data_IF_743389771232
#
_entry.id   IF_743389771232
#
_cell.length_a   1.000
_cell.length_b   1.000
_cell.length_c   1.000
_cell.angle_alpha   90.00
_cell.angle_beta   90.00
_cell.angle_gamma   90.00
#
_symmetry.space_group_name_H-M   'P 1'
#
loop_
_entity.id
_entity.type
_entity.pdbx_description
1 polymer ?
#
# COMPACT_ATOMS: atom_id res chain seq x y z
N UNK A 1 9.49 42.08 -39.41
CA UNK A 1 7.86 41.34 -38.79
C UNK A 1 7.95 40.40 -39.59
N UNK A 2 8.54 38.66 -38.94
CA UNK A 2 8.72 37.75 -39.63
C UNK A 2 7.20 37.12 -39.83
N UNK A 3 7.03 36.32 -40.84
CA UNK A 3 5.49 35.79 -40.93
C UNK A 3 5.23 35.20 -40.30
N UNK A 4 3.95 35.09 -39.80
CA UNK A 4 3.16 34.17 -39.33
C UNK A 4 3.04 33.06 -39.68
N UNK A 5 3.76 31.84 -39.23
CA UNK A 5 3.39 30.31 -40.26
C UNK A 5 2.11 29.56 -39.15
N UNK A 6 1.31 29.56 -39.76
CA UNK A 6 -0.13 28.97 -39.58
C UNK A 6 0.28 27.12 -38.40
N UNK A 7 0.01 27.62 -37.18
CA UNK A 7 0.09 26.37 -36.24
C UNK A 7 -0.68 25.38 -36.87
N UNK A 8 -0.48 24.01 -37.09
CA UNK A 8 -1.19 22.82 -37.43
C UNK A 8 -2.55 23.53 -36.50
N UNK A 9 -3.50 22.45 -36.79
CA UNK A 9 -4.90 22.48 -36.19
C UNK A 9 -4.99 21.94 -34.52
N UNK A 10 -4.30 20.66 -34.80
CA UNK A 10 -4.30 20.44 -33.08
C UNK A 10 -3.73 21.10 -32.01
N UNK A 11 -2.34 21.96 -32.53
CA UNK A 11 -1.76 22.61 -31.76
C UNK A 11 -2.56 23.66 -31.36
N UNK A 12 -3.20 24.87 -32.25
CA UNK A 12 -4.24 25.19 -31.95
C UNK A 12 -5.11 25.08 -31.33
N UNK A 13 -5.89 23.91 -31.06
CA UNK A 13 -6.97 23.57 -29.99
C UNK A 13 -6.38 23.12 -29.17
N UNK A 14 -4.44 22.98 -28.86
CA UNK A 14 -3.92 22.30 -27.43
C UNK A 14 -3.95 23.55 -26.61
N UNK A 15 -3.71 24.77 -27.61
CA UNK A 15 -3.51 26.39 -27.00
C UNK A 15 -4.79 26.71 -26.60
N UNK A 16 -5.80 26.75 -27.55
CA UNK A 16 -7.57 27.15 -26.71
C UNK A 16 -7.68 26.29 -25.55
N UNK A 17 -7.46 25.25 -25.16
CA UNK A 17 -7.44 24.30 -23.91
C UNK A 17 -6.84 25.31 -22.91
N UNK A 18 -5.36 25.25 -23.07
CA UNK A 18 -4.43 25.89 -22.36
C UNK A 18 -5.00 27.59 -21.69
N UNK A 19 -5.38 28.52 -22.71
CA UNK A 19 -5.88 29.68 -22.76
C UNK A 19 -7.02 29.94 -21.66
N UNK A 20 -7.87 28.53 -21.28
CA UNK A 20 -9.03 28.11 -20.25
C UNK A 20 -8.58 28.51 -19.13
N UNK A 21 -7.20 27.82 -18.50
CA UNK A 21 -6.47 27.96 -17.32
C UNK A 21 -5.34 28.68 -17.41
N UNK A 22 -4.93 29.71 -18.33
CA UNK A 22 -4.40 30.54 -18.31
C UNK A 22 -4.36 31.78 -19.55
N UNK A 23 -5.71 32.63 -19.20
CA UNK A 23 -6.23 33.80 -20.34
C UNK A 23 -5.33 34.52 -20.34
N UNK A 24 -4.40 34.98 -19.77
CA UNK A 24 -3.67 36.28 -19.85
C UNK A 24 -2.04 35.67 -19.92
N UNK A 25 -1.48 36.47 -21.01
CA UNK A 25 0.34 36.13 -20.99
C UNK A 25 0.80 36.34 -19.83
N UNK A 26 0.42 37.59 -18.82
CA UNK A 26 1.07 37.66 -17.67
C UNK A 26 0.71 35.94 -16.55
N UNK A 27 -0.74 35.24 -16.78
CA UNK A 27 -0.99 34.02 -16.00
C UNK A 27 -0.20 32.91 -16.71
N UNK A 28 0.31 33.23 -17.73
CA UNK A 28 0.87 31.94 -18.20
C UNK A 28 2.52 31.79 -18.03
N UNK A 29 3.20 33.27 -18.03
CA UNK A 29 4.08 33.60 -17.37
C UNK A 29 4.76 33.45 -15.93
N UNK A 30 3.57 33.41 -15.22
CA UNK A 30 3.73 33.35 -13.89
C UNK A 30 3.58 32.25 -13.10
N UNK A 31 3.07 31.48 -14.03
CA UNK A 31 2.65 29.77 -14.00
C UNK A 31 4.19 29.28 -14.40
N UNK A 32 4.60 30.01 -15.79
CA UNK A 32 5.93 28.87 -15.95
C UNK A 32 7.44 29.28 -15.07
N UNK A 33 7.26 30.37 -14.25
CA UNK A 33 8.15 31.23 -13.66
C UNK A 33 8.00 29.96 -12.21
N UNK A 34 6.89 29.69 -11.40
CA UNK A 34 6.57 28.70 -10.60
C UNK A 34 6.82 27.83 -10.68
N UNK A 35 6.67 26.94 -11.93
CA UNK A 35 6.76 25.03 -12.01
C UNK A 35 8.64 25.31 -12.72
N UNK A 36 9.33 26.92 -13.03
CA UNK A 36 10.68 26.49 -13.06
C UNK A 36 11.40 26.57 -12.02
N UNK A 37 10.72 27.18 -11.07
CA UNK A 37 11.21 27.59 -9.75
C UNK A 37 11.20 26.31 -8.98
N UNK A 38 10.14 25.69 -9.07
CA UNK A 38 9.72 24.40 -8.15
C UNK A 38 10.93 23.23 -8.65
N UNK A 39 10.90 23.24 -9.90
CA UNK A 39 12.04 22.37 -10.60
C UNK A 39 13.61 22.39 -10.54
N UNK A 40 13.33 23.39 -10.16
CA UNK A 40 15.26 23.81 -9.65
C UNK A 40 15.14 23.86 -8.04
N UNK A 41 14.23 23.47 -7.28
CA UNK A 41 14.33 22.82 -6.14
C UNK A 41 14.88 21.34 -5.87
N UNK A 42 15.43 20.74 -4.90
CA UNK A 42 16.16 19.26 -4.77
C UNK A 42 14.83 18.43 -4.92
N UNK A 43 15.44 17.49 -5.39
CA UNK A 43 14.42 16.38 -5.70
C UNK A 43 13.79 16.02 -4.14
N UNK A 44 12.47 15.75 -4.60
CA UNK A 44 11.87 15.22 -2.86
C UNK A 44 12.26 13.48 -2.71
N UNK A 45 12.11 13.53 -1.45
CA UNK A 45 12.75 12.34 -1.11
C UNK A 45 11.86 10.89 -1.64
N UNK A 46 11.46 10.05 -2.33
CA UNK A 46 11.10 8.67 -2.53
C UNK A 46 11.35 7.63 -1.67
N UNK A 47 9.93 7.13 -1.06
CA UNK A 47 10.25 5.57 -0.31
C UNK A 47 9.71 4.47 -1.08
N UNK A 48 10.36 3.66 -1.36
CA UNK A 48 9.77 2.16 -1.97
C UNK A 48 9.89 1.55 -1.32
N UNK A 49 8.92 0.66 -1.16
CA UNK A 49 8.10 -0.55 -0.61
C UNK A 49 7.88 -1.77 -1.83
N UNK A 50 8.14 -2.88 -1.09
CA UNK A 50 7.79 -3.83 -2.01
C UNK A 50 7.30 -5.22 -1.07
N UNK A 51 6.67 -6.07 -1.64
CA UNK A 51 6.35 -7.87 -0.83
C UNK A 51 6.23 -6.71 0.40
N UNK A 52 4.91 -6.25 1.04
CA UNK A 52 4.44 -6.27 2.22
C UNK A 52 4.07 -7.38 3.04
N UNK A 53 3.28 -7.77 2.20
CA UNK A 53 2.66 -9.01 2.93
C UNK A 53 1.71 -8.94 4.49
N UNK A 54 0.86 -8.06 4.66
CA UNK A 54 0.25 -8.24 5.72
C UNK A 54 1.11 -7.74 7.35
N UNK A 55 2.18 -8.19 6.54
CA UNK A 55 3.43 -7.45 8.10
C UNK A 55 3.55 -6.37 8.43
N UNK A 56 2.17 -5.78 9.20
CA UNK A 56 1.64 -4.23 9.30
C UNK A 56 3.05 -4.04 10.48
N UNK A 57 3.11 -4.58 11.66
CA UNK A 57 4.52 -3.90 12.41
C UNK A 57 5.73 -3.43 11.50
N UNK A 58 6.06 -4.66 10.67
CA UNK A 58 7.38 -4.56 9.88
C UNK A 58 7.03 -2.88 9.20
N UNK A 59 5.92 -2.80 7.88
CA UNK A 59 5.42 -1.61 7.33
C UNK A 59 5.61 -0.84 8.25
N UNK A 60 4.76 -0.45 9.49
CA UNK A 60 4.63 0.86 10.03
C UNK A 60 6.07 1.58 10.73
N UNK A 61 6.91 0.54 10.70
CA UNK A 61 8.10 0.20 11.45
C UNK A 61 8.60 1.49 10.45
N UNK A 62 8.90 0.77 9.30
CA UNK A 62 9.49 1.42 7.91
C UNK A 62 9.22 2.59 7.77
N UNK A 63 8.01 2.74 7.87
CA UNK A 63 7.00 4.18 7.43
C UNK A 63 7.75 4.88 8.48
N UNK A 64 7.45 4.50 9.72
CA UNK A 64 7.59 5.62 10.95
C UNK A 64 9.17 6.08 11.06
N UNK A 65 10.33 5.28 10.53
CA UNK A 65 11.93 5.29 10.48
C UNK A 65 12.11 6.13 8.81
N UNK A 66 11.39 6.09 8.15
CA UNK A 66 11.41 6.86 6.63
C UNK A 66 12.71 6.42 6.31
N UNK A 67 12.51 4.76 6.04
CA UNK A 67 13.82 4.03 6.05
C UNK A 67 14.99 4.89 6.34
N UNK A 68 15.30 5.02 7.42
CA UNK A 68 16.38 5.72 8.20
C UNK A 68 16.93 7.51 8.00
N UNK A 69 15.98 7.64 7.30
CA UNK A 69 16.44 9.06 6.58
C UNK A 69 16.31 10.06 7.82
N UNK A 70 14.92 9.62 8.35
CA UNK A 70 14.91 10.72 9.92
C UNK A 70 16.50 10.40 10.66
N UNK A 71 17.06 9.43 10.64
CA UNK A 71 18.48 9.17 11.80
C UNK A 71 19.40 9.64 11.05
N UNK A 72 19.77 9.66 9.82
CA UNK A 72 20.68 10.70 8.80
C UNK A 72 20.48 12.11 9.06
N UNK A 73 19.35 12.63 9.24
CA UNK A 73 19.21 13.97 9.43
C UNK A 73 19.49 14.17 10.68
N UNK A 74 19.05 13.57 12.08
CA UNK A 74 19.20 13.73 13.33
C UNK A 74 20.53 13.71 13.35
N UNK A 75 21.54 12.26 12.87
CA UNK A 75 22.92 12.66 13.02
C UNK A 75 23.52 13.69 12.72
N UNK A 76 22.98 14.57 11.12
CA UNK A 76 23.67 15.53 10.59
C UNK A 76 23.54 16.75 11.55
N UNK A 77 22.66 16.58 12.25
CA UNK A 77 22.12 18.13 12.75
C UNK A 77 23.00 17.97 14.19
N UNK A 78 22.46 16.75 15.39
CA UNK A 78 22.77 16.97 16.63
C UNK A 78 24.06 16.00 16.82
N UNK A 79 24.81 15.53 16.06
CA UNK A 79 25.95 14.92 16.67
C UNK A 79 27.14 15.30 17.39
N UNK A 80 27.28 16.58 17.17
CA UNK A 80 28.31 17.22 17.80
C UNK A 80 27.57 18.14 18.98
N UNK A 81 25.87 17.79 19.17
CA UNK A 81 25.54 18.91 20.97
C UNK A 81 25.00 17.81 21.20
N UNK A 82 24.80 16.50 20.98
CA UNK A 82 23.74 15.83 22.25
C UNK A 82 24.60 14.30 21.81
N UNK A 83 24.65 13.29 23.13
CA UNK A 83 24.56 12.10 23.05
C UNK A 83 24.38 10.91 22.26
N UNK A 84 24.46 9.92 22.20
CA UNK A 84 24.05 8.78 21.60
C UNK A 84 22.86 8.66 21.54
N UNK A 85 22.71 8.56 23.09
CA UNK A 85 21.85 8.16 24.18
C UNK A 85 20.49 9.19 23.44
N UNK A 86 20.72 10.44 24.04
CA UNK A 86 20.01 11.53 23.05
C UNK A 86 19.24 11.58 22.00
N UNK A 87 19.80 10.99 21.19
CA UNK A 87 20.11 10.99 19.86
C UNK A 87 18.58 9.76 19.40
N UNK A 88 19.31 8.74 20.37
CA UNK A 88 18.20 7.85 20.00
C UNK A 88 17.04 7.64 20.80
N UNK A 89 16.73 8.40 21.50
CA UNK A 89 15.76 9.14 22.31
C UNK A 89 14.83 9.89 21.68
N UNK A 90 15.37 10.86 20.94
CA UNK A 90 14.73 11.27 20.02
C UNK A 90 13.97 10.85 18.60
N UNK A 91 14.94 9.93 18.45
CA UNK A 91 14.68 9.18 17.21
C UNK A 91 13.16 8.58 17.45
N UNK A 92 13.17 7.68 18.75
CA UNK A 92 12.00 7.12 19.40
C UNK A 92 10.78 7.99 19.52
N UNK A 93 10.91 9.27 19.94
CA UNK A 93 9.96 10.16 20.08
C UNK A 93 9.50 10.28 18.79
N UNK A 94 10.34 10.62 17.93
CA UNK A 94 10.18 10.77 16.48
C UNK A 94 8.71 9.62 15.73
N UNK A 95 9.56 8.42 16.11
CA UNK A 95 9.14 7.36 15.54
C UNK A 95 7.65 6.67 16.10
N UNK A 96 7.98 6.78 17.43
CA UNK A 96 6.52 6.54 18.11
C UNK A 96 6.03 7.56 18.96
N UNK A 97 5.67 8.87 19.13
CA UNK A 97 5.67 9.64 19.89
C UNK A 97 4.36 9.65 20.85
N UNK A 98 3.31 8.78 20.61
CA UNK A 98 2.27 8.37 21.68
C UNK A 98 2.92 7.57 22.34
N UNK A 99 3.56 6.48 22.17
CA UNK A 99 3.82 5.45 22.90
C UNK A 99 5.31 5.61 23.48
N UNK A 100 5.84 6.51 23.01
CA UNK A 100 6.54 7.34 24.29
C UNK A 100 6.43 7.93 24.77
N UNK A 101 5.55 9.53 24.42
CA UNK A 101 5.56 10.23 25.54
C UNK A 101 4.01 9.24 26.99
N UNK A 102 3.22 8.20 26.72
CA UNK A 102 2.87 8.26 27.67
C UNK A 102 3.56 7.25 28.55
N UNK A 103 4.66 6.46 28.22
CA UNK A 103 5.36 5.64 29.01
C UNK A 103 6.31 6.79 29.71
N UNK A 104 6.90 8.14 29.02
CA UNK A 104 7.59 9.32 29.83
C UNK A 104 6.97 9.98 30.92
N UNK A 105 5.66 10.09 30.37
CA UNK A 105 4.34 10.57 31.51
C UNK A 105 4.13 9.67 33.01
N UNK A 106 4.16 8.75 32.79
CA UNK A 106 4.09 7.43 33.44
C UNK A 106 4.82 7.23 34.76
N UNK A 107 6.33 7.76 33.49
CA UNK A 107 7.66 7.98 34.81
C UNK A 107 7.73 9.38 35.48
N UNK A 108 6.96 10.45 35.10
CA UNK A 108 7.09 11.56 35.78
C UNK A 108 8.32 12.08 34.88
N UNK A 109 8.78 12.31 33.58
CA UNK A 109 10.27 12.64 32.77
C UNK A 109 9.99 13.86 32.50
N UNK A 110 8.32 14.19 31.96
CA UNK A 110 8.11 15.14 31.50
C UNK A 110 7.73 16.55 32.47
N UNK A 111 8.52 17.43 32.10
CA UNK A 111 8.57 18.49 32.13
C UNK A 111 9.13 19.77 31.80
N UNK A 112 8.71 21.24 31.98
CA UNK A 112 8.60 22.37 30.72
C UNK A 112 10.09 22.57 30.28
N UNK A 113 11.01 21.92 31.19
CA UNK A 113 12.72 21.64 30.18
C UNK A 113 12.72 21.30 29.40
N UNK A 114 12.30 19.46 29.43
CA UNK A 114 12.51 18.28 28.61
C UNK A 114 11.54 19.39 27.43
N UNK A 115 10.46 19.59 27.60
CA UNK A 115 9.14 20.05 26.68
C UNK A 115 9.96 20.76 25.79
N UNK A 116 10.46 22.06 26.15
CA UNK A 116 10.96 23.27 25.51
C UNK A 116 12.33 22.55 24.92
N UNK A 117 12.98 21.82 25.06
CA UNK A 117 14.92 20.92 24.81
C UNK A 117 13.96 20.53 23.35
N UNK A 118 12.40 19.84 23.46
CA UNK A 118 12.15 18.80 22.61
C UNK A 118 11.56 19.65 21.84
N UNK A 119 10.85 20.52 21.68
CA UNK A 119 10.01 21.48 20.74
C UNK A 119 11.46 22.67 19.64
N UNK A 120 12.45 22.80 20.63
CA UNK A 120 13.61 23.03 19.89
C UNK A 120 14.40 22.02 18.47
N UNK A 121 14.42 21.19 19.06
CA UNK A 121 14.92 19.75 18.28
C UNK A 121 14.16 19.58 17.08
N UNK A 122 12.78 19.45 17.42
CA UNK A 122 12.02 19.32 16.70
C UNK A 122 11.32 19.87 15.38
N UNK A 123 11.32 21.10 15.79
CA UNK A 123 11.33 22.75 15.09
C UNK A 123 12.95 22.67 13.83
N UNK A 124 13.68 22.24 14.55
CA UNK A 124 14.83 22.49 13.73
C UNK A 124 15.24 21.40 13.03
N UNK A 125 14.93 19.95 12.90
CA UNK A 125 14.85 18.84 12.46
C UNK A 125 13.70 19.46 10.80
N UNK A 126 12.82 20.26 11.52
CA UNK A 126 11.77 20.39 10.66
C UNK A 126 11.95 21.81 10.09
N UNK A 127 13.17 22.46 9.94
CA UNK A 127 13.17 23.51 9.63
C UNK A 127 14.74 22.87 8.04
N UNK A 128 15.64 22.00 8.35
CA UNK A 128 16.41 21.50 7.62
C UNK A 128 15.38 20.78 6.31
N UNK A 129 14.30 19.62 6.82
CA UNK A 129 13.64 18.90 5.70
C UNK A 129 13.03 19.65 4.88
N UNK A 130 12.79 21.04 5.86
CA UNK A 130 11.42 21.98 4.52
C UNK A 130 12.32 22.54 3.47
N UNK A 131 13.54 22.53 4.00
CA UNK A 131 14.35 23.66 2.73
C UNK A 131 14.15 22.94 1.41
N UNK A 132 14.32 21.73 0.97
CA UNK A 132 13.71 21.35 -0.61
C UNK A 132 12.55 21.50 -0.93
N UNK A 133 11.74 22.08 -0.34
CA UNK A 133 10.15 22.18 -0.41
C UNK A 133 10.02 24.10 -0.90
N UNK A 134 8.99 24.47 -1.25
CA UNK A 134 8.02 25.25 -1.41
C UNK A 134 7.60 25.54 -0.30
N UNK A 135 7.66 26.73 0.40
CA UNK A 135 6.35 27.59 1.50
C UNK A 135 5.43 26.71 1.50
N UNK A 136 4.44 27.34 0.46
CA UNK A 136 3.14 26.46 0.15
C UNK A 136 3.31 24.83 0.49
N UNK A 137 4.23 24.34 -0.14
CA UNK A 137 4.09 22.70 0.07
C UNK A 137 4.48 22.70 1.85
N UNK A 138 5.23 23.43 2.16
CA UNK A 138 5.66 23.10 3.81
C UNK A 138 4.15 23.38 4.72
N UNK A 139 3.24 24.43 4.26
CA UNK A 139 2.49 25.25 4.88
C UNK A 139 1.01 24.17 4.61
N UNK A 140 1.06 23.25 3.37
CA UNK A 140 -0.31 22.42 3.69
C UNK A 140 0.38 20.91 4.18
N UNK A 141 1.65 20.69 4.65
CA UNK A 141 1.93 19.78 4.90
C UNK A 141 2.10 19.75 6.70
N UNK A 142 1.20 21.23 7.48
CA UNK A 142 1.36 21.71 8.83
C UNK A 142 -0.33 20.66 8.97
N UNK A 143 -0.45 20.78 10.22
CA UNK A 143 -1.68 19.94 11.00
C UNK A 143 -2.58 21.87 10.92
N UNK A 144 -3.56 21.07 10.42
CA UNK A 144 -4.44 22.62 10.22
C UNK A 144 -4.64 23.60 11.31
N UNK A 145 -4.78 22.88 13.06
CA UNK A 145 -4.64 23.37 14.37
C UNK A 145 -3.38 24.44 14.34
N UNK A 146 -2.53 23.95 14.22
CA UNK A 146 -0.79 24.67 14.46
C UNK A 146 -0.42 25.36 13.56
N UNK A 147 -0.86 24.82 11.81
CA UNK A 147 -0.34 25.73 11.07
C UNK A 147 0.35 26.69 10.70
N UNK A 148 -0.61 27.53 11.56
CA UNK A 148 0.31 29.58 11.97
C UNK A 148 1.24 29.65 12.60
N UNK A 149 1.39 28.58 13.89
CA UNK A 149 2.58 28.63 14.74
C UNK A 149 3.54 28.21 14.18
N UNK A 150 3.35 26.99 13.78
CA UNK A 150 4.37 26.07 13.09
C UNK A 150 5.25 27.10 11.82
N UNK A 151 4.08 27.74 10.78
CA UNK A 151 5.41 28.72 10.20
C UNK A 151 5.85 29.28 10.86
N UNK A 152 5.14 30.64 11.77
CA UNK A 152 5.91 31.25 12.08
C UNK A 152 7.33 30.31 12.61
N UNK A 153 7.14 29.80 13.94
CA UNK A 153 8.69 29.43 14.27
C UNK A 153 9.41 28.80 13.34
N UNK A 154 9.30 28.25 12.22
CA UNK A 154 10.05 27.72 11.48
C UNK A 154 10.79 29.14 10.25
N UNK A 155 9.84 30.20 9.91
CA UNK A 155 10.81 30.77 8.54
C UNK A 155 11.47 32.10 9.68
N UNK A 156 11.63 31.79 10.92
CA UNK A 156 12.32 32.79 11.51
C UNK A 156 13.69 32.91 10.79
N UNK A 157 14.28 34.31 10.53
CA UNK A 157 15.05 34.62 9.71
C UNK A 157 16.19 34.90 10.81
N UNK A 158 17.84 34.59 10.79
CA UNK A 158 18.27 34.54 12.13
C UNK A 158 18.85 36.49 12.26
N UNK A 159 19.21 36.78 10.99
CA UNK A 159 19.59 38.12 11.14
C UNK A 159 18.45 39.25 11.10
N UNK A 160 17.14 39.12 11.79
CA UNK A 160 16.30 39.84 11.85
C UNK A 160 16.05 40.34 12.93
N UNK A 161 16.58 41.48 14.21
CA UNK A 161 16.21 41.87 14.81
C UNK A 161 16.28 40.88 16.52
N UNK A 162 16.89 41.03 17.37
CA UNK A 162 16.59 40.21 18.82
C UNK A 162 15.25 40.67 19.40
N UNK A 163 14.17 41.12 18.74
CA UNK A 163 12.96 40.91 19.10
C UNK A 163 12.10 39.74 18.45
N UNK A 164 12.53 39.22 17.07
CA UNK A 164 12.18 38.02 16.87
C UNK A 164 12.51 37.06 17.72
N UNK A 165 13.47 36.90 18.70
CA UNK A 165 13.93 35.81 19.57
C UNK A 165 13.56 35.94 20.66
N UNK A 166 13.08 36.97 21.05
CA UNK A 166 11.77 37.14 22.26
C UNK A 166 10.45 36.76 21.98
N UNK A 167 10.18 37.23 20.53
CA UNK A 167 8.31 36.92 20.01
C UNK A 167 8.71 35.33 20.28
N UNK A 168 9.58 34.18 19.28
CA UNK A 168 9.48 33.05 19.39
C UNK A 168 9.36 31.99 20.59
N UNK A 169 10.28 32.73 21.68
CA UNK A 169 10.48 31.97 23.22
C UNK A 169 9.06 32.48 23.73
N UNK A 170 8.44 33.58 23.32
CA UNK A 170 7.17 33.71 23.87
C UNK A 170 5.99 32.62 23.67
N UNK A 171 6.59 32.38 22.43
CA UNK A 171 5.40 31.33 21.80
C UNK A 171 5.59 29.77 22.26
N UNK A 172 6.97 29.83 22.79
CA UNK A 172 7.23 28.21 22.87
C UNK A 172 6.55 28.42 24.64
N UNK A 173 6.95 29.54 25.60
CA UNK A 173 6.51 29.62 26.81
C UNK A 173 5.04 29.65 26.73
N UNK A 174 3.97 30.44 25.93
CA UNK A 174 2.43 30.06 25.41
C UNK A 174 2.37 28.62 25.33
N UNK A 175 2.77 27.64 24.62
CA UNK A 175 2.71 26.73 24.29
C UNK A 175 3.07 25.84 25.74
N UNK A 176 3.34 26.19 26.58
CA UNK A 176 3.77 24.96 27.77
C UNK A 176 2.75 25.59 28.98
N UNK A 177 2.59 27.03 28.79
CA UNK A 177 1.31 27.50 29.67
C UNK A 177 -0.10 27.17 29.33
N UNK A 178 -0.37 26.94 28.30
CA UNK A 178 -1.39 26.12 27.77
C UNK A 178 -1.69 24.70 27.93
N UNK A 179 -0.23 23.73 28.52
CA UNK A 179 -0.26 22.59 28.42
C UNK A 179 -0.78 21.51 26.85
N UNK A 180 -0.82 22.87 25.83
CA UNK A 180 -0.54 22.22 24.45
C UNK A 180 0.82 21.19 24.20
N UNK A 181 1.65 21.42 25.08
CA UNK A 181 3.14 21.11 24.40
C UNK A 181 2.87 19.38 23.61
N UNK A 182 2.20 18.57 24.38
CA UNK A 182 2.34 17.15 23.69
C UNK A 182 1.65 17.08 22.31
N UNK A 183 0.32 18.13 22.15
CA UNK A 183 -0.02 17.77 20.50
C UNK A 183 0.96 18.52 20.00
N UNK A 184 1.84 19.67 20.52
CA UNK A 184 2.54 20.10 19.14
C UNK A 184 3.57 19.17 18.89
N UNK A 185 4.39 18.21 20.13
CA UNK A 185 5.89 17.37 19.66
C UNK A 185 4.93 16.06 18.99
N UNK A 186 3.22 15.81 18.98
CA UNK A 186 2.56 15.14 17.77
C UNK A 186 2.48 15.75 16.29
N UNK A 187 2.07 16.82 16.52
CA UNK A 187 2.26 17.90 15.31
C UNK A 187 3.69 18.28 14.64
N UNK A 188 4.47 18.20 15.08
CA UNK A 188 6.16 18.55 15.10
C UNK A 188 6.41 17.03 14.26
N UNK A 189 6.35 15.60 15.36
CA UNK A 189 6.63 14.74 14.76
C UNK A 189 6.45 14.22 13.37
N UNK A 190 4.97 14.62 13.24
CA UNK A 190 3.60 14.12 12.34
C UNK A 190 4.32 14.75 10.89
N UNK A 191 4.79 16.43 10.90
CA UNK A 191 5.38 16.99 10.02
C UNK A 191 6.81 16.59 9.65
N UNK A 192 7.27 16.07 10.56
CA UNK A 192 8.91 15.92 10.47
C UNK A 192 8.67 14.74 9.72
N UNK A 193 8.25 13.57 9.60
CA UNK A 193 7.76 12.47 8.78
C UNK A 193 7.41 12.26 7.87
N UNK A 194 5.83 13.69 7.43
CA UNK A 194 5.90 13.81 6.06
C UNK A 194 6.71 14.69 5.19
N UNK A 195 7.75 15.67 5.78
CA UNK A 195 8.90 16.22 4.98
C UNK A 195 9.93 15.26 4.78
N UNK A 196 10.23 14.06 5.45
CA UNK A 196 11.69 12.92 5.43
C UNK A 196 11.00 12.65 3.90
N UNK A 197 9.87 12.25 3.66
CA UNK A 197 9.13 11.36 2.49
C UNK A 197 8.11 12.16 1.33
N UNK A 198 8.61 12.19 0.25
CA UNK A 198 7.94 12.80 -0.57
C UNK A 198 7.00 12.33 -0.86
N UNK A 199 7.02 11.10 -1.38
CA UNK A 199 6.60 9.96 -2.11
C UNK A 199 6.61 8.62 -2.01
N UNK A 200 5.78 8.02 -1.55
CA UNK A 200 5.35 6.87 -1.32
C UNK A 200 5.21 5.88 -2.33
N UNK A 201 5.99 4.92 -3.13
CA UNK A 201 5.73 3.55 -3.89
C UNK A 201 5.56 2.63 -3.28
N UNK A 202 4.39 1.93 -3.37
CA UNK A 202 3.90 0.71 -2.62
C UNK A 202 4.40 -0.21 -4.30
N UNK A 203 5.63 -1.26 -4.55
CA UNK A 203 5.72 -2.38 -5.54
C UNK A 203 4.77 -3.45 -4.99
N UNK A 204 3.66 -3.68 -5.17
CA UNK A 204 2.76 -4.56 -5.12
C UNK A 204 2.37 -5.61 -3.55
N UNK A 205 1.96 -6.58 -3.63
CA UNK A 205 1.58 -7.69 -2.62
C UNK A 205 2.10 -6.98 -1.65
N UNK A 206 0.71 -6.50 -1.32
CA UNK A 206 0.22 -5.64 0.40
C UNK A 206 -0.94 -7.03 0.78
N UNK A 207 -1.29 -7.92 0.24
CA UNK A 207 -1.93 -8.97 1.04
C UNK A 207 -1.41 -10.27 0.92
N UNK A 208 -1.84 -11.08 2.34
CA UNK A 208 -1.43 -12.78 2.05
C UNK A 208 -0.09 -12.77 2.79
N UNK A 209 -0.30 -14.00 3.72
CA UNK A 209 0.94 -14.18 4.28
C UNK A 209 0.91 -13.54 5.94
N UNK A 210 0.83 -12.47 6.04
CA UNK A 210 0.74 -11.84 7.12
C UNK A 210 -0.58 -11.46 7.55
N UNK A 211 -1.03 -11.73 8.88
CA UNK A 211 -2.32 -11.21 9.32
C UNK A 211 -2.70 -10.13 9.07
N UNK A 212 -2.58 -8.68 8.88
CA UNK A 212 -2.81 -7.40 8.94
C UNK A 212 -2.68 -6.44 7.56
N UNK A 213 -3.18 -6.80 6.38
CA UNK A 213 -3.29 -6.13 4.98
C UNK A 213 -4.11 -5.07 5.13
N UNK A 214 -5.47 -5.23 6.11
CA UNK A 214 -6.34 -4.19 6.38
C UNK A 214 -5.91 -2.90 6.85
N UNK A 215 -4.90 -3.05 8.12
CA UNK A 215 -4.14 -1.92 8.96
C UNK A 215 -3.30 -1.66 7.95
N UNK A 216 -2.68 -2.02 7.12
CA UNK A 216 -1.22 -1.29 5.74
C UNK A 216 -2.14 -0.56 5.55
N UNK A 217 -3.50 -1.06 4.99
CA UNK A 217 -4.37 -0.40 3.80
C UNK A 217 -4.61 1.25 4.47
N UNK A 218 -5.76 0.95 5.52
CA UNK A 218 -5.84 2.11 6.50
C UNK A 218 -4.55 3.24 6.69
N UNK A 219 -3.24 2.30 6.84
CA UNK A 219 -2.12 3.50 6.65
C UNK A 219 -1.97 4.20 5.35
N UNK A 220 -1.75 3.55 4.21
CA UNK A 220 -1.71 4.10 2.80
C UNK A 220 -2.95 4.66 2.49
N UNK A 221 -4.18 4.55 2.92
CA UNK A 221 -4.97 5.19 2.88
C UNK A 221 -5.02 6.93 3.02
N UNK A 222 -4.27 6.91 4.34
CA UNK A 222 -4.23 8.27 4.75
C UNK A 222 -2.75 9.09 4.47
N UNK A 223 -2.10 8.48 4.31
CA UNK A 223 -0.54 8.92 3.10
C UNK A 223 -0.99 9.98 2.37
N UNK A 224 -0.34 11.07 2.21
CA UNK A 224 -0.34 12.21 1.73
C UNK A 224 0.41 12.03 0.30
N UNK A 225 0.82 11.68 -0.41
CA UNK A 225 0.92 10.85 -1.60
C UNK A 225 1.75 9.65 -1.84
N UNK A 226 1.19 8.91 -2.53
CA UNK A 226 1.42 7.64 -2.78
C UNK A 226 1.04 6.93 -4.25
N UNK A 227 1.82 6.11 -4.73
CA UNK A 227 1.00 5.21 -5.78
C UNK A 227 1.51 3.51 -5.72
N UNK A 228 0.53 3.09 -6.27
CA UNK A 228 0.16 1.48 -6.12
C UNK A 228 1.24 0.90 -7.48
N UNK A 229 1.47 -0.41 -7.65
CA UNK A 229 1.63 -1.37 -8.55
C UNK A 229 1.08 -2.50 -7.73
N UNK A 230 0.47 -2.95 -8.40
CA UNK A 230 -0.35 -3.96 -8.27
C UNK A 230 0.62 -5.36 -8.15
N UNK A 231 0.72 -6.29 -7.34
CA UNK A 231 1.04 -7.52 -7.38
C UNK A 231 0.05 -8.74 -7.52
N UNK A 232 0.60 -9.84 -7.85
CA UNK A 232 -0.80 -10.94 -8.10
C UNK A 232 -1.46 -11.34 -6.90
N UNK A 233 -1.11 -11.05 -5.40
CA UNK A 233 -1.70 -11.15 -4.29
C UNK A 233 -3.02 -9.89 -4.31
N UNK A 234 -2.44 -8.61 -4.71
CA UNK A 234 -2.96 -7.84 -4.94
C UNK A 234 -4.68 -8.39 -5.84
N UNK A 235 -4.32 -8.23 -6.89
CA UNK A 235 -5.05 -9.02 -7.80
C UNK A 235 -5.98 -9.71 -7.66
N UNK A 236 -5.51 -10.61 -6.80
CA UNK A 236 -6.18 -11.58 -6.44
C UNK A 236 -7.72 -11.43 -5.54
N UNK A 237 -7.04 -10.85 -4.67
CA UNK A 237 -7.87 -9.72 -3.48
C UNK A 237 -9.00 -8.79 -4.10
N UNK A 238 -8.13 -8.21 -5.47
CA UNK A 238 -9.05 -7.34 -6.57
C UNK A 238 -10.21 -7.92 -7.35
N UNK A 239 -10.39 -9.36 -7.79
CA UNK A 239 -10.96 -10.20 -8.22
C UNK A 239 -11.75 -10.92 -6.77
N UNK A 240 -11.63 -11.35 -6.23
CA UNK A 240 -12.21 -11.58 -4.73
C UNK A 240 -13.27 -10.44 -4.76
N UNK A 241 -12.88 -9.84 -4.20
CA UNK A 241 -13.91 -8.40 -4.21
C UNK A 241 -14.80 -8.28 -5.14
N UNK A 242 -14.39 -8.36 -6.62
CA UNK A 242 -15.26 -7.89 -7.31
C UNK A 242 -16.59 -9.19 -7.48
N UNK A 243 -15.98 -10.72 -6.53
CA UNK A 243 -17.23 -11.52 -6.71
C UNK A 243 -16.93 -12.99 -7.57
N UNK A 244 -15.60 -12.62 -8.10
CA UNK A 244 -14.82 -13.79 -8.63
C UNK A 244 -14.92 -15.10 -7.79
N UNK A 245 -15.26 -16.02 -8.05
CA UNK A 245 -15.48 -17.54 -7.21
C UNK A 245 -13.88 -18.20 -7.19
N UNK A 246 -13.10 -18.75 -8.54
CA UNK A 246 -12.22 -19.25 -8.33
C UNK A 246 -10.71 -18.07 -7.19
N UNK A 247 -10.93 -16.66 -7.47
CA UNK A 247 -10.34 -15.26 -6.63
C UNK A 247 -10.61 -15.49 -4.81
N UNK A 248 -11.84 -15.93 -4.69
CA UNK A 248 -12.57 -15.86 -3.29
C UNK A 248 -12.02 -17.47 -3.12
N UNK A 249 -11.37 -18.32 -3.49
CA UNK A 249 -11.60 -19.62 -2.54
C UNK A 249 -10.23 -19.89 -2.61
N UNK A 250 -9.14 -19.09 -3.67
CA UNK A 250 -7.62 -18.73 -3.33
C UNK A 250 -7.23 -17.57 -2.31
N UNK A 251 -8.38 -17.07 -1.96
CA UNK A 251 -8.06 -15.85 -0.72
C UNK A 251 -8.41 -16.59 0.57
N UNK A 252 -9.42 -17.41 0.41
CA UNK A 252 -9.57 -18.28 1.66
C UNK A 252 -8.64 -19.49 1.71
N UNK A 253 -8.18 -20.55 0.51
CA UNK A 253 -6.77 -21.06 0.98
C UNK A 253 -5.91 -20.40 1.54
N UNK A 254 -5.51 -19.33 0.84
CA UNK A 254 -3.84 -17.99 1.67
C UNK A 254 -4.10 -18.13 2.82
N UNK A 255 -5.53 -17.71 3.03
CA UNK A 255 -5.44 -17.09 5.05
C UNK A 255 -5.98 -18.46 5.80
N UNK A 256 -6.20 -19.61 5.20
CA UNK A 256 -6.01 -21.17 6.09
C UNK A 256 -4.65 -21.65 6.46
N UNK A 257 -4.04 -21.34 5.32
CA UNK A 257 -2.44 -21.96 4.91
C UNK A 257 -1.57 -21.24 5.89
N UNK A 258 -1.48 -20.08 5.70
CA UNK A 258 -0.68 -18.51 6.37
C UNK A 258 -1.27 -18.61 7.92
N UNK A 259 -2.59 -19.07 8.21
CA UNK A 259 -2.99 -19.25 9.55
C UNK A 259 -3.63 -17.38 9.96
N UNK A 260 -4.14 -17.33 8.96
CA UNK A 260 -4.28 -15.66 9.27
C UNK A 260 -6.10 -15.41 8.98
N UNK A 261 -6.88 -15.96 9.42
CA UNK A 261 -8.45 -15.75 9.45
C UNK A 261 -8.59 -14.38 9.95
N UNK A 262 -8.00 -14.35 10.99
CA UNK A 262 -8.62 -12.68 12.02
C UNK A 262 -8.74 -11.81 10.40
N UNK A 263 -8.15 -11.99 9.35
CA UNK A 263 -8.42 -10.65 8.47
C UNK A 263 -9.55 -10.56 7.74
N UNK A 264 -9.77 -12.39 7.84
CA UNK A 264 -11.59 -12.08 6.78
C UNK A 264 -12.53 -11.80 7.80
N UNK A 265 -12.33 -12.40 9.26
CA UNK A 265 -13.48 -12.53 10.27
C UNK A 265 -13.56 -10.57 10.93
N UNK A 266 -12.24 -10.34 11.46
CA UNK A 266 -12.27 -9.21 12.16
C UNK A 266 -11.56 -7.82 11.36
N UNK A 267 -11.02 -8.39 10.07
CA UNK A 267 -10.55 -7.16 9.19
C UNK A 267 -11.64 -7.00 8.52
N UNK A 268 -12.35 -7.77 7.46
CA UNK A 268 -12.97 -7.39 6.66
C UNK A 268 -14.75 -7.86 7.11
N UNK A 269 -14.78 -8.23 7.90
CA UNK A 269 -16.23 -9.08 8.40
C UNK A 269 -16.82 -10.20 7.85
N UNK A 270 -15.60 -10.81 7.11
CA UNK A 270 -16.64 -12.20 6.52
C UNK A 270 -16.76 -13.27 7.45
N UNK A 271 -17.81 -13.73 7.09
CA UNK A 271 -17.82 -14.64 8.31
C UNK A 271 -17.51 -16.51 7.62
N UNK A 272 -16.78 -17.06 7.96
CA UNK A 272 -16.79 -18.26 7.60
C UNK A 272 -17.19 -19.55 8.70
N UNK A 273 -18.32 -19.26 9.16
CA UNK A 273 -19.09 -20.22 9.46
C UNK A 273 -20.00 -21.55 8.89
N UNK A 274 -20.42 -20.69 7.75
CA UNK A 274 -20.63 -21.56 6.72
C UNK A 274 -19.83 -22.86 6.02
N UNK A 275 -18.66 -22.55 5.83
CA UNK A 275 -17.44 -23.20 5.28
C UNK A 275 -17.23 -24.09 6.54
N UNK A 276 -16.84 -23.71 7.73
CA UNK A 276 -16.59 -24.66 9.06
C UNK A 276 -17.66 -25.74 8.91
N UNK A 277 -19.11 -25.67 9.29
CA UNK A 277 -20.30 -26.31 8.79
C UNK A 277 -20.56 -27.43 7.61
N UNK A 278 -20.38 -26.37 6.48
CA UNK A 278 -19.93 -28.17 5.61
C UNK A 278 -19.26 -28.83 5.63
N UNK A 279 -17.48 -28.02 5.88
CA UNK A 279 -16.32 -29.01 6.00
C UNK A 279 -17.16 -30.19 6.96
N UNK A 280 -16.84 -30.12 8.13
CA UNK A 280 -17.14 -30.98 9.14
C UNK A 280 -18.19 -32.07 8.70
N UNK A 281 -19.17 -31.34 7.72
CA UNK A 281 -20.43 -32.51 7.70
C UNK A 281 -19.92 -33.38 6.81
N UNK A 282 -19.69 -32.86 5.90
CA UNK A 282 -18.82 -33.76 4.31
C UNK A 282 -17.74 -34.62 4.25
N UNK A 283 -16.50 -34.06 4.75
CA UNK A 283 -15.06 -34.83 4.91
C UNK A 283 -14.97 -34.97 6.42
N UNK A 284 -15.17 -36.22 6.49
CA UNK A 284 -15.75 -37.38 8.03
C UNK A 284 -14.26 -38.11 8.08
N UNK A 285 -13.56 -38.23 6.84
CA UNK A 285 -12.26 -39.39 7.14
C UNK A 285 -11.23 -38.69 8.01
N UNK A 286 -10.65 -39.63 9.17
CA UNK A 286 -9.69 -39.70 10.16
C UNK A 286 -8.58 -39.56 9.58
N UNK A 287 -8.45 -38.87 8.56
CA UNK A 287 -6.55 -38.77 7.41
C UNK A 287 -5.79 -38.03 8.09
N UNK A 288 -6.18 -37.45 9.13
CA UNK A 288 -5.30 -36.31 10.14
C UNK A 288 -5.20 -34.98 9.41
N UNK A 289 -6.06 -34.43 8.13
CA UNK A 289 -6.56 -33.49 7.56
C UNK A 289 -6.98 -32.99 7.75
N UNK A 290 -7.30 -31.38 8.38
CA UNK A 290 -8.10 -30.73 8.44
C UNK A 290 -9.51 -30.92 7.76
N UNK A 291 -10.98 -30.96 7.90
CA UNK A 291 -12.27 -31.09 6.91
C UNK A 291 -11.95 -29.49 6.29
N UNK A 292 -11.75 -28.56 7.18
CA UNK A 292 -12.07 -27.30 6.36
C UNK A 292 -10.73 -26.99 5.00
N UNK A 293 -9.92 -27.25 5.11
CA UNK A 293 -8.24 -27.39 4.31
C UNK A 293 -8.84 -28.11 3.01
N UNK A 294 -9.79 -29.56 3.55
CA UNK A 294 -10.24 -30.83 2.33
C UNK A 294 -11.29 -29.80 1.81
N UNK A 295 -12.10 -29.32 2.24
CA UNK A 295 -13.25 -28.47 1.41
C UNK A 295 -12.38 -27.32 0.44
N UNK A 296 -11.57 -26.63 1.13
CA UNK A 296 -11.34 -25.82 0.21
C UNK A 296 -10.41 -26.19 -0.59
N UNK A 297 -9.51 -26.86 -0.83
CA UNK A 297 -8.84 -27.67 -2.01
C UNK A 297 -9.46 -28.76 -3.03
N UNK A 298 -10.75 -29.51 -2.80
CA UNK A 298 -11.51 -29.69 -3.38
C UNK A 298 -12.64 -28.38 -4.10
N UNK A 299 -12.57 -27.34 -3.43
CA UNK A 299 -13.51 -26.60 -4.06
C UNK A 299 -12.59 -25.57 -5.36
N UNK A 300 -11.38 -25.65 -4.79
CA UNK A 300 -10.75 -24.62 -5.31
C UNK A 300 -10.37 -25.33 -7.20
N UNK A 301 -9.41 -26.66 -6.38
CA UNK A 301 -9.40 -27.68 -7.94
C UNK A 301 -11.00 -27.60 -8.74
N UNK A 302 -12.09 -27.72 -8.75
CA UNK A 302 -13.27 -27.75 -9.49
C UNK A 302 -12.95 -25.68 -9.84
N UNK A 303 -12.83 -24.67 -9.26
CA UNK A 303 -13.05 -23.89 -9.76
C UNK A 303 -11.93 -23.33 -10.65
N UNK A 304 -10.47 -23.60 -10.17
CA UNK A 304 -9.61 -23.72 -11.23
C UNK A 304 -9.28 -23.83 -12.02
N UNK A 305 -10.03 -25.38 -12.29
CA UNK A 305 -10.26 -26.12 -13.79
C UNK A 305 -11.39 -25.81 -14.41
N UNK A 306 -12.66 -25.51 -14.07
CA UNK A 306 -13.48 -24.49 -14.77
C UNK A 306 -13.03 -23.04 -15.39
N UNK A 307 -12.31 -22.37 -14.88
CA UNK A 307 -11.33 -21.24 -15.08
C UNK A 307 -10.74 -21.40 -16.25
N UNK A 308 -9.88 -22.49 -16.34
CA UNK A 308 -8.42 -22.79 -17.66
C UNK A 308 -9.76 -23.63 -18.77
N UNK A 309 -10.99 -24.20 -18.05
CA UNK A 309 -11.63 -24.81 -19.08
C UNK A 309 -12.32 -23.76 -19.98
N UNK A 310 -12.81 -22.59 -19.71
CA UNK A 310 -13.32 -21.55 -20.40
C UNK A 310 -12.18 -20.44 -20.84
N UNK A 311 -10.70 -20.13 -20.68
CA UNK A 311 -9.70 -19.81 -20.95
C UNK A 311 -8.61 -21.22 -21.74
N UNK A 312 -9.31 -22.04 -22.43
CA UNK A 312 -8.20 -22.42 -23.10
C UNK A 312 -6.86 -21.56 -23.80
N UNK A 313 -6.62 -20.64 -24.22
CA UNK A 313 -6.20 -19.72 -24.52
C UNK A 313 -4.71 -19.21 -23.35
N UNK A 314 -4.80 -19.42 -21.99
CA UNK A 314 -3.81 -19.47 -21.17
C UNK A 314 -2.95 -20.71 -21.25
N UNK A 315 -3.17 -21.85 -21.83
CA UNK A 315 -2.07 -23.01 -22.30
C UNK A 315 -1.75 -23.77 -20.74
N UNK A 316 -3.06 -23.70 -19.95
CA UNK A 316 -2.72 -24.26 -18.10
C UNK A 316 -3.18 -25.60 -18.42
N UNK A 317 -3.36 -26.28 -19.27
CA UNK A 317 -4.52 -27.51 -19.18
C UNK A 317 -4.04 -28.66 -18.80
N UNK A 318 -2.50 -28.53 -18.88
CA UNK A 318 -1.29 -28.83 -17.19
C UNK A 318 -1.98 -29.33 -16.01
N UNK A 319 -2.63 -27.95 -15.55
CA UNK A 319 -3.05 -27.61 -13.85
C UNK A 319 -4.46 -28.55 -14.23
N UNK A 320 -4.98 -29.14 -15.14
CA UNK A 320 -6.23 -30.11 -14.53
C UNK A 320 -6.08 -31.16 -13.88
N UNK A 321 -5.75 -30.94 -12.43
CA UNK A 321 -5.39 -31.84 -11.36
C UNK A 321 -6.21 -33.53 -11.70
N UNK A 322 -7.19 -32.75 -11.41
CA UNK A 322 -8.99 -34.16 -11.18
C UNK A 322 -8.45 -34.90 -12.44
N UNK A 323 -8.34 -34.84 -13.89
CA UNK A 323 -8.35 -35.48 -14.85
C UNK A 323 -6.87 -36.38 -14.65
N UNK A 324 -6.27 -36.58 -13.77
CA UNK A 324 -5.04 -36.82 -13.47
C UNK A 324 -4.76 -37.47 -12.27
N UNK A 325 -6.36 -38.17 -11.77
CA UNK A 325 -6.42 -38.89 -10.80
C UNK A 325 -7.08 -39.93 -10.63
N UNK A 326 -5.75 -40.94 -10.03
CA UNK A 326 -6.74 -42.43 -10.03
C UNK A 326 -7.39 -42.54 -8.22
N UNK A 327 -8.83 -41.91 -9.07
CA UNK A 327 -9.88 -41.97 -7.38
C UNK A 327 -9.77 -43.57 -6.44
N UNK A 328 -9.59 -44.13 -7.72
CA UNK A 328 -10.06 -46.04 -6.78
C UNK A 328 -8.81 -46.59 -6.59
N UNK A 329 -7.52 -45.77 -7.29
CA UNK A 329 -6.27 -46.45 -6.72
C UNK A 329 -5.40 -45.17 -5.68
N UNK A 330 -5.78 -44.40 -5.28
CA UNK A 330 -5.46 -43.57 -4.60
C UNK A 330 -4.11 -42.54 -4.93
N UNK A 331 -4.22 -42.39 -6.26
CA UNK A 331 -2.75 -42.13 -6.89
C UNK A 331 -3.11 -40.80 -7.84
N UNK A 332 -1.74 -39.80 -8.23
CA UNK A 332 -1.99 -39.00 -9.18
C UNK A 332 -1.02 -38.82 -10.08
N UNK A 333 -1.37 -39.23 -11.57
CA UNK A 333 -0.10 -39.16 -12.48
C UNK A 333 0.59 -37.59 -13.13
N UNK A 334 1.49 -37.65 -12.31
CA UNK A 334 2.35 -35.53 -12.66
C UNK A 334 3.53 -36.26 -13.95
N UNK A 335 4.01 -35.09 -14.85
CA UNK A 335 4.57 -35.28 -15.61
C UNK A 335 6.58 -36.08 -14.89
N UNK A 336 6.52 -35.38 -13.42
CA UNK A 336 7.47 -36.07 -13.04
C UNK A 336 6.88 -37.31 -12.61
N UNK A 337 5.68 -38.01 -12.28
CA UNK A 337 5.76 -39.38 -11.61
C UNK A 337 4.52 -39.54 -11.62
N UNK A 338 4.08 -40.73 -10.54
CA UNK A 338 2.96 -41.28 -10.10
C UNK A 338 3.32 -41.10 -8.53
N UNK A 339 2.56 -40.53 -8.12
CA UNK A 339 2.31 -40.32 -6.11
C UNK A 339 1.01 -40.68 -5.50
N UNK A 340 1.37 -41.19 -4.36
CA UNK A 340 0.11 -41.48 -3.44
C UNK A 340 -0.47 -40.12 -3.08
N UNK A 341 -2.22 -40.49 -2.70
CA UNK A 341 -2.33 -39.51 -2.91
C UNK A 341 -2.60 -38.74 -0.58
N UNK A 342 -2.48 -37.79 -0.38
CA UNK A 342 -2.24 -37.74 1.47
C UNK A 342 -3.71 -37.84 1.58
N UNK A 343 -4.97 -37.93 0.97
CA UNK A 343 -5.90 -38.34 1.43
C UNK A 343 -6.86 -39.09 0.00
N UNK A 344 -7.99 -40.26 0.41
CA UNK A 344 -9.21 -40.35 -0.72
C UNK A 344 -10.55 -39.97 -0.41
N UNK A 345 -10.50 -38.89 0.66
CA UNK A 345 -11.71 -38.39 0.60
C UNK A 345 -12.32 -37.55 0.21
N UNK A 346 -13.10 -37.77 -0.82
CA UNK A 346 -13.44 -36.73 -1.89
C UNK A 346 -15.13 -36.79 -2.16
N UNK A 347 -15.95 -36.81 -1.33
CA UNK A 347 -17.40 -37.25 -1.07
C UNK A 347 -18.47 -35.92 -2.56
N UNK A 348 -17.21 -35.18 -2.67
CA UNK A 348 -18.30 -34.06 -3.78
C UNK A 348 -17.70 -34.04 -4.87
N UNK A 349 -17.12 -34.90 -4.88
CA UNK A 349 -16.29 -35.14 -6.55
C UNK A 349 -17.38 -36.17 -6.99
N UNK A 350 -17.69 -35.49 -8.45
CA UNK A 350 -18.49 -36.77 -9.41
C UNK A 350 -17.29 -37.14 -10.63
N UNK A 351 -17.44 -38.20 -10.72
CA UNK A 351 -15.89 -38.89 -11.27
C UNK A 351 -16.43 -38.81 -12.88
N UNK A 352 -17.49 -38.38 -12.71
CA UNK A 352 -17.85 -38.13 -14.49
C UNK A 352 -17.50 -36.58 -14.95
N UNK A 353 -17.42 -36.01 -14.27
CA UNK A 353 -17.37 -34.09 -14.22
C UNK A 353 -16.64 -33.31 -13.39
N UNK A 354 -15.34 -33.75 -12.61
CA UNK A 354 -15.02 -33.77 -11.63
C UNK A 354 -14.67 -32.33 -11.29
N UNK A 355 -14.32 -31.59 -12.41
CA UNK A 355 -14.61 -30.33 -12.14
C UNK A 355 -16.15 -29.50 -11.70
N UNK A 356 -17.08 -30.20 -12.06
CA UNK A 356 -18.54 -29.69 -11.24
C UNK A 356 -18.85 -29.45 -9.87
N UNK A 357 -19.30 -28.19 -9.50
CA UNK A 357 -19.43 -27.94 -8.04
C UNK A 357 -20.85 -28.58 -7.48
N UNK A 358 -20.62 -29.62 -6.52
CA UNK A 358 -22.13 -30.36 -6.22
C UNK A 358 -23.42 -28.92 -5.65
N UNK A 359 -24.28 -29.24 -5.01
CA UNK A 359 -25.13 -28.32 -4.99
C UNK A 359 -24.63 -27.97 -3.58
N UNK A 360 -24.36 -28.63 -2.42
CA UNK A 360 -23.84 -27.84 -1.64
C UNK A 360 -22.53 -26.73 -1.89
N UNK A 361 -21.58 -27.16 -2.67
CA UNK A 361 -20.64 -26.29 -2.64
C UNK A 361 -20.84 -25.11 -3.32
N UNK A 362 -21.85 -25.02 -4.12
CA UNK A 362 -22.41 -24.09 -4.52
C UNK A 362 -23.19 -23.41 -4.22
N UNK A 363 -24.23 -23.29 -3.16
CA UNK A 363 -24.85 -22.77 -1.94
C UNK A 363 -23.91 -22.04 -1.19
N UNK A 364 -22.79 -22.87 -1.08
CA UNK A 364 -21.85 -22.24 0.36
C UNK A 364 -20.95 -21.48 -0.37
N UNK A 365 -20.49 -21.65 -1.82
CA UNK A 365 -19.75 -20.33 -2.74
C UNK A 365 -20.32 -18.78 -3.05
N UNK A 366 -21.28 -19.31 -3.09
CA UNK A 366 -22.85 -17.88 -3.31
C UNK A 366 -22.96 -17.33 -2.09
N UNK A 367 -23.01 -17.93 -0.86
CA UNK A 367 -22.96 -17.15 0.84
C UNK A 367 -21.72 -16.67 0.76
N UNK A 368 -20.54 -16.98 0.75
CA UNK A 368 -19.00 -16.64 0.68
C UNK A 368 -19.22 -15.61 -0.37
N UNK A 369 -19.30 -15.49 -1.43
CA UNK A 369 -19.30 -14.36 -2.43
C UNK A 369 -20.58 -13.19 -1.59
N UNK A 370 -21.38 -13.34 -1.03
CA UNK A 370 -22.07 -12.41 -0.76
C UNK A 370 -21.45 -11.53 0.50
N UNK A 371 -20.80 -12.25 1.11
CA UNK A 371 -19.85 -11.49 1.91
C UNK A 371 -19.11 -10.84 1.64
N UNK A 372 -18.27 -11.31 0.83
CA UNK A 372 -16.72 -10.67 0.21
C UNK A 372 -17.70 -9.23 -0.86
N UNK A 373 -18.96 -9.53 -1.05
CA UNK A 373 -19.15 -8.62 -1.81
C UNK A 373 -19.75 -6.96 -1.27
N UNK A 374 -20.62 -7.57 0.65
CA UNK A 374 -21.19 -6.90 1.20
C UNK A 374 -19.79 -6.42 2.28
N UNK A 375 -18.69 -6.71 2.14
CA UNK A 375 -17.10 -6.23 3.12
C UNK A 375 -17.14 -4.84 3.22
N UNK A 376 -17.75 -3.86 3.43
CA UNK A 376 -17.90 -2.51 3.17
C UNK A 376 -16.38 -1.92 3.24
N UNK A 377 -15.73 -2.30 4.13
CA UNK A 377 -14.26 -2.05 4.22
C UNK A 377 -13.45 -2.74 2.62
N UNK A 378 -13.43 -3.73 2.88
CA UNK A 378 -12.19 -4.36 1.75
C UNK A 378 -12.98 -3.47 0.70
N UNK A 379 -14.28 -3.37 0.35
CA UNK A 379 -14.81 -2.29 -0.88
C UNK A 379 -14.03 -1.34 -0.99
N UNK A 380 -13.97 -0.34 -0.15
CA UNK A 380 -13.46 0.87 0.49
C UNK A 380 -11.36 0.37 -0.21
N UNK A 381 -11.18 -0.60 0.64
CA UNK A 381 -9.75 -0.93 0.04
C UNK A 381 -9.67 -1.07 -1.07
N UNK A 382 -10.34 -1.84 -1.30
CA UNK A 382 -10.09 -2.47 -3.44
C UNK A 382 -10.40 -0.96 -3.81
N UNK A 383 -11.59 0.05 -3.91
CA UNK A 383 -11.43 0.84 -4.26
C UNK A 383 -10.44 2.09 -4.51
N UNK A 384 -9.82 2.09 -3.57
CA UNK A 384 -8.45 2.94 -3.09
C UNK A 384 -7.46 1.98 -4.16
N UNK A 385 -6.98 0.67 -4.56
CA UNK A 385 -6.58 0.34 -5.42
C UNK A 385 -6.48 0.32 -6.81
N UNK A 386 -7.82 0.79 -6.81
CA UNK A 386 -8.07 1.20 -8.25
C UNK A 386 -7.98 2.79 -8.45
N UNK A 387 -8.10 3.34 -7.80
CA UNK A 387 -7.74 5.04 -7.94
C UNK A 387 -6.17 5.37 -7.71
N UNK A 388 -6.04 4.60 -7.19
CA UNK A 388 -4.24 5.30 -6.76
C UNK A 388 -3.28 4.28 -7.48
N UNK A 389 -3.29 2.86 -7.71
CA UNK A 389 -2.74 1.65 -8.28
C UNK A 389 -2.92 1.72 -9.90
N UNK A 390 -1.76 1.16 -10.03
CA UNK A 390 -1.85 0.45 -11.59
C UNK A 390 -1.28 -0.60 -11.79
N UNK A 391 -1.18 -1.29 -13.29
CA UNK A 391 -0.23 -2.43 -12.84
C UNK A 391 1.29 -2.29 -13.36
N UNK A 392 1.47 -0.81 -13.92
CA UNK A 392 3.22 -0.24 -14.29
C UNK A 392 2.81 1.69 -14.31
N UNK A 393 3.62 1.88 -13.38
CA UNK A 393 3.87 3.00 -13.63
C UNK A 393 5.22 3.60 -14.46
N UNK A 394 5.43 4.87 -14.89
CA UNK A 394 6.74 5.78 -14.72
C UNK A 394 6.78 6.68 -14.18
N UNK A 395 7.95 6.93 -13.35
CA UNK A 395 8.26 8.20 -12.31
C UNK A 395 9.14 8.09 -12.15
N UNK A 396 9.52 9.35 -12.40
CA UNK A 396 10.81 10.08 -12.18
C UNK A 396 12.08 9.12 -13.07
N UNK A 397 11.91 8.68 -14.15
CA UNK A 397 12.76 8.08 -15.01
C UNK A 397 13.04 6.83 -15.09
N UNK A 398 12.10 6.11 -13.49
CA UNK A 398 11.85 4.84 -13.41
C UNK A 398 10.69 4.42 -13.73
N UNK A 399 10.87 3.11 -14.31
CA UNK A 399 9.85 2.72 -14.64
C UNK A 399 9.61 1.21 -13.67
N UNK A 400 8.10 1.42 -12.83
CA UNK A 400 8.09 0.82 -11.78
C UNK A 400 6.75 -0.15 -12.02
N UNK A 401 6.87 -1.49 -11.70
CA UNK A 401 5.95 -2.39 -11.86
C UNK A 401 5.95 -4.12 -10.51
N UNK A 402 5.42 -4.28 -10.37
CA UNK A 402 5.81 -5.73 -9.97
C UNK A 402 5.73 -7.23 -10.38
N UNK A 403 4.93 -7.37 -11.16
CA UNK A 403 4.78 -8.60 -12.16
C UNK A 403 5.96 -8.38 -13.02
N UNK A 404 5.98 -9.85 -13.56
CA UNK A 404 6.92 -9.74 -14.81
C UNK A 404 6.07 -9.64 -16.24
N UNK A 405 6.90 -9.07 -16.43
CA UNK A 405 6.85 -8.26 -18.18
C UNK A 405 7.50 -9.53 -19.19
N UNK A 406 6.40 -10.11 -19.89
CA UNK A 406 6.90 -10.99 -21.06
C UNK A 406 7.63 -10.09 -22.05
N UNK A 407 8.83 -11.24 -22.04
CA UNK A 407 10.00 -10.52 -23.35
C UNK A 407 10.91 -12.29 -23.75
N UNK A 408 10.98 -12.38 -24.84
CA UNK A 408 11.49 -12.92 -25.82
C UNK A 408 13.06 -13.05 -25.26
N UNK A 409 13.24 -14.62 -25.88
CA UNK A 409 14.65 -14.62 -25.77
C UNK A 409 15.75 -13.69 -26.01
N UNK A 410 15.19 -12.70 -27.23
CA UNK A 410 16.28 -11.61 -27.21
C UNK A 410 16.18 -10.27 -26.89
N UNK A 411 15.27 -10.65 -25.90
CA UNK A 411 14.97 -9.53 -25.32
C UNK A 411 14.05 -8.26 -25.91
N UNK A 412 13.22 -8.38 -26.47
CA UNK A 412 11.64 -7.93 -27.27
C UNK A 412 10.57 -8.32 -26.34
N UNK A 413 9.82 -7.25 -26.45
CA UNK A 413 8.41 -8.52 -25.93
C UNK A 413 7.59 -9.13 -26.23
N UNK A 414 7.29 -9.95 -25.55
CA UNK A 414 6.72 -11.26 -25.91
C UNK A 414 5.29 -11.08 -26.52
N UNK A 415 4.68 -11.72 -27.36
CA UNK A 415 3.29 -11.53 -27.55
C UNK A 415 2.43 -12.70 -27.10
N UNK A 416 1.43 -12.02 -26.14
CA UNK A 416 0.39 -12.80 -25.51
C UNK A 416 -1.21 -12.68 -26.30
N UNK A 417 -1.73 -13.72 -25.49
CA UNK A 417 -3.04 -13.96 -26.43
C UNK A 417 -4.12 -13.96 -25.32
N UNK A 418 -4.83 -13.23 -25.16
CA UNK A 418 -5.79 -12.69 -24.29
C UNK A 418 -7.13 -12.50 -25.14
N UNK A 419 -7.98 -12.64 -24.69
CA UNK A 419 -9.53 -12.24 -25.33
C UNK A 419 -9.68 -12.30 -26.60
N UNK A 420 -8.98 -13.21 -27.07
CA UNK A 420 -8.96 -13.40 -28.68
C UNK A 420 -7.95 -12.50 -29.54
N UNK A 421 -7.41 -11.46 -28.90
CA UNK A 421 -6.67 -10.42 -29.12
C UNK A 421 -4.88 -10.98 -28.73
N UNK A 422 -4.56 -10.29 -29.64
CA UNK A 422 -2.37 -10.19 -29.17
C UNK A 422 -1.92 -8.89 -28.92
N UNK A 423 -1.58 -8.92 -27.44
CA UNK A 423 -1.08 -7.55 -27.04
C UNK A 423 0.38 -8.16 -26.89
N UNK A 424 1.57 -6.98 -26.48
CA UNK A 424 2.99 -7.47 -26.31
C UNK A 424 3.44 -5.42 -25.95
N UNK A 425 4.05 -5.64 -24.78
CA UNK A 425 4.78 -4.20 -24.01
C UNK A 425 3.34 -4.00 -23.79
N UNK A 426 3.61 -2.38 -23.70
CA UNK A 426 2.57 -1.40 -23.39
C UNK A 426 1.21 -1.61 -23.62
N UNK A 427 1.19 -2.78 -24.76
CA UNK A 427 -0.37 -2.95 -25.33
C UNK A 427 -1.12 -3.50 -24.32
N UNK A 428 -0.40 -4.79 -23.30
CA UNK A 428 -0.92 -6.09 -22.92
C UNK A 428 -1.43 -5.35 -20.86
N UNK A 429 -0.91 -4.06 -20.48
CA UNK A 429 -1.43 -3.40 -19.55
C UNK A 429 -2.34 -2.44 -19.52
N UNK A 430 -3.01 -2.11 -20.54
CA UNK A 430 -4.20 -0.93 -21.10
C UNK A 430 -5.23 -1.29 -21.06
#
# INVERSE_FOLDING_TARGET
MKREGEYPAEYLRYLELLSKDYPTQAATYTEIINLQAIVNLPKGTEHFMSDLHGEYEAFYHILNNCSGVIREKVEMIFSNSLSKEQRDDLLTLIYYPKEKLNLMEQKGLINDKWARTTLHHLLRLAKLLSSKYTRSKVRKAMPESFRFVIDELLHAQPDEDKNRHVYHSKIIDTILETGSAREFVYALTNLVKRLAVDHLHIIGDIYDRGAHADKIMDELMRHHSLDIQWGNHDVLWMGAAAGDLACIINVLRNNVRYHNLEILENGYGISLRSLALFALETYTAEDGLDPMVKAINVILCKLEGQTIMRHPEYGMEDRLLFKKFDFDGGTVTLPSGTYELTTSDFPTVDRRNPYELSEGERELMEEIRREFLGSERLQRHIRFLYSHGSVYRTYNGNLLFHGGIPLNEDGTFAEVELEGGKYRGRGLYR
#
